data_IF_851882119239
#
_entry.id   IF_851882119239
#
_cell.length_a   1.000
_cell.length_b   1.000
_cell.length_c   1.000
_cell.angle_alpha   90.00
_cell.angle_beta   90.00
_cell.angle_gamma   90.00
#
_symmetry.space_group_name_H-M   'P 1'
#
loop_
_entity.id
_entity.type
_entity.pdbx_description
1 polymer ?
#
# COMPACT_ATOMS: atom_id res chain seq x y z
N UNK A 1 28.87 -7.86 34.37
CA UNK A 1 29.15 -6.96 32.36
C UNK A 1 28.14 -6.68 32.57
N UNK A 2 28.38 -5.08 32.14
CA UNK A 2 27.21 -4.41 31.49
C UNK A 2 26.63 -5.19 30.34
N UNK A 3 25.35 -5.47 30.07
CA UNK A 3 24.74 -5.99 29.04
C UNK A 3 25.03 -5.36 27.90
N UNK A 4 25.74 -5.81 26.77
CA UNK A 4 25.81 -4.83 25.19
C UNK A 4 24.61 -4.30 24.78
N UNK A 5 24.75 -3.08 24.49
CA UNK A 5 23.29 -2.84 24.41
C UNK A 5 22.47 -3.21 22.89
N UNK A 6 21.51 -3.27 22.83
CA UNK A 6 20.38 -4.10 21.70
C UNK A 6 21.21 -3.10 20.54
N UNK A 7 21.42 -3.41 19.50
CA UNK A 7 22.20 -2.91 18.43
C UNK A 7 20.80 -3.22 17.09
N UNK A 8 20.79 -1.44 16.66
CA UNK A 8 19.52 -1.27 15.86
C UNK A 8 20.04 -0.53 14.62
N UNK A 9 19.63 -1.28 13.08
CA UNK A 9 19.08 -0.79 11.97
C UNK A 9 17.96 0.13 12.09
N UNK A 10 18.30 1.32 11.77
CA UNK A 10 17.26 2.45 11.17
C UNK A 10 17.10 2.32 9.89
N UNK A 11 15.59 2.63 9.21
CA UNK A 11 15.63 2.54 7.73
C UNK A 11 14.55 4.15 7.47
N UNK A 12 15.52 4.72 6.86
CA UNK A 12 14.76 6.21 6.65
C UNK A 12 14.76 6.48 5.08
N UNK A 13 13.66 7.26 4.63
CA UNK A 13 14.28 7.82 3.47
C UNK A 13 15.20 9.06 3.30
N UNK A 14 15.20 9.19 1.63
CA UNK A 14 16.08 10.40 1.41
C UNK A 14 16.07 11.91 1.71
N UNK A 15 14.59 12.42 1.94
CA UNK A 15 14.13 13.34 3.02
C UNK A 15 15.22 13.39 4.22
N UNK A 16 14.56 12.76 5.23
CA UNK A 16 15.06 12.31 6.89
C UNK A 16 16.59 12.36 6.70
N UNK A 17 17.43 11.29 5.85
CA UNK A 17 18.31 11.54 5.39
C UNK A 17 19.10 12.64 5.49
N UNK A 18 18.40 14.07 4.67
CA UNK A 18 19.11 15.15 4.43
C UNK A 18 19.70 14.92 3.08
N UNK A 19 19.39 14.13 1.85
CA UNK A 19 19.99 13.83 1.00
C UNK A 19 19.25 15.11 -0.31
N UNK A 20 18.20 14.92 -0.09
CA UNK A 20 17.06 16.05 -0.94
C UNK A 20 15.61 15.43 -1.14
N UNK A 21 14.73 15.96 -2.01
CA UNK A 21 13.47 15.81 -1.90
C UNK A 21 13.25 14.62 -2.88
N UNK A 22 12.20 15.48 -4.05
CA UNK A 22 11.81 14.83 -5.34
C UNK A 22 12.73 14.77 -5.97
N UNK A 23 14.07 15.79 -6.29
CA UNK A 23 14.74 15.78 -7.18
C UNK A 23 15.79 14.43 -7.24
N UNK A 24 15.67 13.94 -6.08
CA UNK A 24 16.84 12.52 -5.53
C UNK A 24 15.62 11.70 -5.09
N UNK A 25 14.45 11.22 -5.38
CA UNK A 25 14.00 10.10 -5.48
C UNK A 25 14.81 8.91 -5.68
N UNK A 26 15.02 8.58 -6.84
CA UNK A 26 15.64 7.85 -7.57
C UNK A 26 16.94 7.33 -6.63
N UNK A 27 17.48 7.75 -5.79
CA UNK A 27 18.55 7.54 -4.85
C UNK A 27 18.86 5.77 -4.62
N UNK A 28 19.69 5.14 -5.27
CA UNK A 28 19.97 4.09 -4.62
C UNK A 28 20.43 3.90 -2.79
N UNK A 29 19.77 2.54 -2.45
CA UNK A 29 20.52 2.32 -1.18
C UNK A 29 21.39 2.19 -0.68
N UNK A 30 21.63 2.68 0.49
CA UNK A 30 23.39 3.34 0.66
C UNK A 30 22.99 3.44 2.99
N UNK A 31 24.07 2.90 3.31
CA UNK A 31 24.34 2.41 4.83
C UNK A 31 24.89 3.57 5.34
N UNK A 32 24.65 4.38 5.73
CA UNK A 32 25.66 5.21 7.10
C UNK A 32 25.50 4.91 8.67
N UNK A 33 27.14 5.51 8.78
CA UNK A 33 27.40 4.66 10.42
C UNK A 33 26.46 5.41 11.32
N UNK A 34 25.96 4.40 12.42
CA UNK A 34 25.04 5.50 13.49
C UNK A 34 23.85 6.58 13.12
N UNK A 35 23.26 7.17 14.26
CA UNK A 35 21.94 7.46 13.81
C UNK A 35 21.98 8.68 13.12
N UNK A 36 21.14 8.78 11.98
CA UNK A 36 21.04 10.20 10.90
C UNK A 36 19.66 10.60 11.39
N UNK A 37 19.23 11.90 10.91
CA UNK A 37 18.10 12.38 10.87
C UNK A 37 17.22 12.25 12.19
N UNK A 38 16.16 11.42 12.15
CA UNK A 38 15.32 11.13 13.61
C UNK A 38 15.73 10.36 14.09
N UNK A 39 16.56 9.27 13.49
CA UNK A 39 17.50 8.34 14.40
C UNK A 39 17.91 8.90 15.42
N UNK A 40 18.15 10.46 15.47
CA UNK A 40 19.03 10.89 16.76
C UNK A 40 18.38 11.05 17.69
N UNK A 41 17.19 11.24 17.70
CA UNK A 41 16.02 11.29 18.54
C UNK A 41 15.66 10.42 19.05
N UNK A 42 15.41 9.55 18.16
CA UNK A 42 14.97 7.87 18.53
C UNK A 42 16.48 7.59 19.53
N UNK A 43 17.51 7.11 18.98
CA UNK A 43 18.59 6.98 19.67
C UNK A 43 18.83 7.83 21.32
N UNK A 44 17.97 8.84 21.31
CA UNK A 44 18.22 9.58 22.77
C UNK A 44 16.98 8.79 23.65
N UNK A 45 15.62 8.70 23.44
CA UNK A 45 14.51 8.16 23.46
C UNK A 45 15.05 6.71 24.29
N UNK A 46 15.76 6.00 23.55
CA UNK A 46 15.98 4.42 23.49
C UNK A 46 16.91 4.16 25.19
N UNK A 47 17.84 5.04 24.95
CA UNK A 47 18.58 5.67 26.17
C UNK A 47 20.09 4.76 25.98
N UNK A 48 20.61 4.45 26.85
CA UNK A 48 21.74 3.56 26.82
C UNK A 48 21.66 2.29 25.99
N UNK A 49 20.74 1.39 26.71
CA UNK A 49 20.51 0.10 26.43
C UNK A 49 20.28 -0.71 25.18
N UNK A 50 20.17 0.52 23.95
CA UNK A 50 20.54 0.83 23.05
C UNK A 50 21.07 1.85 21.68
N UNK A 51 21.81 0.99 21.01
CA UNK A 51 23.08 1.80 20.37
C UNK A 51 22.18 1.72 18.55
N UNK A 52 21.63 3.04 17.89
CA UNK A 52 21.88 2.77 16.63
C UNK A 52 23.20 2.65 16.31
N UNK A 53 23.58 1.12 15.29
CA UNK A 53 24.85 1.17 14.42
C UNK A 53 24.90 1.70 13.23
N UNK A 54 23.55 1.65 13.02
CA UNK A 54 23.27 1.95 11.11
C UNK A 54 22.25 2.57 11.02
N UNK A 55 22.14 3.40 10.09
CA UNK A 55 21.15 4.34 9.19
C UNK A 55 21.16 3.48 7.93
N UNK A 56 20.30 2.86 7.03
CA UNK A 56 19.75 2.61 6.13
C UNK A 56 19.18 3.69 5.43
N UNK A 57 19.39 4.18 3.99
CA UNK A 57 19.03 5.30 3.58
C UNK A 57 18.79 4.86 1.85
N UNK A 58 17.46 5.15 1.73
CA UNK A 58 16.92 4.92 0.21
C UNK A 58 15.89 5.68 -0.39
N UNK A 59 15.97 6.17 -1.19
CA UNK A 59 15.23 7.39 -2.32
C UNK A 59 13.92 6.79 -2.06
N UNK A 60 12.86 7.39 -2.02
CA UNK A 60 11.15 6.75 -2.45
C UNK A 60 10.73 6.02 -3.56
N UNK A 61 11.50 6.25 -4.93
CA UNK A 61 11.35 6.48 -5.87
C UNK A 61 11.87 5.13 -6.47
N UNK A 62 13.04 4.59 -5.98
CA UNK A 62 14.01 3.56 -6.29
C UNK A 62 13.32 2.58 -5.09
N UNK A 63 12.86 2.85 -4.38
CA UNK A 63 12.46 1.93 -3.48
C UNK A 63 11.09 1.55 -3.26
N UNK A 64 10.29 1.82 -4.72
CA UNK A 64 8.76 1.49 -4.98
C UNK A 64 9.14 0.87 -6.51
N UNK A 65 9.58 1.18 -7.16
CA UNK A 65 9.87 1.11 -8.78
C UNK A 65 10.64 0.18 -8.62
N UNK A 66 12.02 -0.20 -8.20
CA UNK A 66 12.79 -1.26 -8.67
C UNK A 66 12.22 -2.49 -7.92
N UNK A 67 12.54 -3.57 -8.94
CA UNK A 67 11.76 -4.81 -8.39
C UNK A 67 12.18 -5.20 -7.36
N UNK A 68 13.53 -5.30 -6.91
CA UNK A 68 15.16 -5.87 -6.17
C UNK A 68 15.33 -5.32 -4.68
N UNK A 69 14.55 -3.34 -4.83
CA UNK A 69 14.84 -2.39 -4.01
C UNK A 69 14.48 -3.22 -2.69
N UNK A 70 13.69 -3.98 -1.94
CA UNK A 70 13.47 -4.41 -0.89
C UNK A 70 14.07 -5.31 -0.49
N UNK A 71 14.92 -6.29 -0.91
CA UNK A 71 15.98 -7.15 -0.86
C UNK A 71 17.15 -6.72 -0.53
N UNK A 72 17.87 -5.89 -1.63
CA UNK A 72 18.88 -4.81 -1.50
C UNK A 72 19.20 -4.38 0.01
N UNK A 73 17.99 -3.47 0.30
CA UNK A 73 17.81 -2.22 1.59
C UNK A 73 17.78 -3.92 2.76
N UNK A 74 17.29 -4.59 2.53
CA UNK A 74 17.15 -5.31 3.96
C UNK A 74 19.13 -6.36 3.40
N UNK A 75 19.39 -6.59 2.37
CA UNK A 75 20.75 -6.93 2.64
C UNK A 75 21.75 -5.87 3.53
N UNK A 76 21.42 -5.12 2.68
CA UNK A 76 22.28 -3.92 3.35
C UNK A 76 22.17 -3.59 5.10
N UNK A 77 21.09 -3.86 5.53
CA UNK A 77 20.81 -3.73 7.07
C UNK A 77 21.24 -4.95 7.64
N UNK A 78 21.20 -6.48 6.59
CA UNK A 78 22.19 -7.72 7.26
C UNK A 78 23.03 -7.02 7.39
N UNK A 79 23.77 -7.05 6.26
CA UNK A 79 25.14 -6.54 6.56
C UNK A 79 25.78 -5.50 7.87
N UNK A 80 24.66 -4.91 8.44
CA UNK A 80 24.90 -4.33 9.68
C UNK A 80 25.16 -4.81 10.96
N UNK A 81 26.10 -4.55 12.18
CA UNK A 81 25.72 -5.57 13.10
C UNK A 81 24.37 -5.19 14.01
N UNK A 82 23.28 -4.77 13.41
CA UNK A 82 22.39 -4.75 13.94
C UNK A 82 21.25 -5.60 14.44
N UNK A 83 20.83 -6.33 15.39
CA UNK A 83 20.28 -6.92 15.52
C UNK A 83 18.21 -6.96 15.76
N UNK A 84 18.40 -5.92 15.46
CA UNK A 84 16.58 -5.48 15.31
C UNK A 84 16.31 -3.80 14.07
N UNK A 85 15.54 -3.84 13.47
CA UNK A 85 14.96 -3.23 12.47
C UNK A 85 13.98 -2.03 12.50
N UNK A 86 14.31 -0.60 12.85
CA UNK A 86 13.51 -0.02 13.10
C UNK A 86 13.16 0.87 11.85
N UNK A 87 11.96 1.07 11.07
CA UNK A 87 11.62 0.98 9.77
C UNK A 87 10.56 2.73 9.81
N UNK A 88 10.86 3.99 9.27
CA UNK A 88 9.89 5.20 9.99
C UNK A 88 10.40 6.28 10.52
N UNK A 89 9.46 6.83 11.12
CA UNK A 89 8.54 6.60 11.07
C UNK A 89 7.75 7.77 9.84
N UNK A 90 7.09 6.74 8.96
CA UNK A 90 6.76 7.48 7.63
C UNK A 90 5.35 8.14 7.09
N UNK A 91 5.06 8.38 8.92
CA UNK A 91 3.46 9.35 8.70
C UNK A 91 2.86 8.91 7.71
N UNK A 92 2.09 10.03 7.23
CA UNK A 92 0.91 9.90 6.06
C UNK A 92 1.70 9.52 4.49
N UNK A 93 2.88 9.47 4.41
CA UNK A 93 3.49 9.40 3.31
C UNK A 93 3.34 7.96 2.18
N UNK A 94 2.73 8.24 0.99
CA UNK A 94 2.43 6.80 0.43
C UNK A 94 3.69 6.34 0.11
N UNK A 95 4.49 6.37 -0.71
CA UNK A 95 6.08 5.75 -1.42
C UNK A 95 6.91 5.21 0.30
N UNK A 96 6.81 6.13 0.49
CA UNK A 96 8.05 5.90 2.08
C UNK A 96 7.37 4.85 3.12
N UNK A 97 6.01 5.27 3.30
CA UNK A 97 5.05 4.36 4.21
C UNK A 97 5.20 2.70 3.53
N UNK A 98 5.14 2.49 2.18
CA UNK A 98 5.32 1.34 1.65
C UNK A 98 6.54 0.67 1.69
N UNK A 99 7.92 1.48 1.59
CA UNK A 99 8.99 0.95 1.66
C UNK A 99 9.23 0.24 3.09
N UNK A 100 8.75 1.31 3.67
CA UNK A 100 8.97 0.72 5.74
C UNK A 100 8.15 -0.17 5.69
N UNK A 101 6.90 -0.42 5.06
CA UNK A 101 6.41 -1.81 5.73
C UNK A 101 6.46 -2.97 5.44
N UNK A 102 7.41 -2.70 3.58
CA UNK A 102 7.93 -4.38 2.68
C UNK A 102 8.97 -4.51 3.67
N UNK A 103 9.66 -3.37 3.75
CA UNK A 103 11.31 -3.83 4.38
C UNK A 103 10.85 -4.37 5.98
N UNK A 104 10.10 -3.90 6.97
CA UNK A 104 9.51 -4.76 8.20
C UNK A 104 9.35 -5.73 7.81
N UNK A 105 8.49 -6.32 7.32
CA UNK A 105 8.08 -7.36 6.54
C UNK A 105 8.45 -8.66 6.25
N UNK A 106 9.74 -8.03 5.08
CA UNK A 106 10.94 -8.99 4.43
C UNK A 106 11.86 -9.29 5.47
N UNK A 107 11.82 -8.28 6.54
CA UNK A 107 12.90 -8.00 7.52
C UNK A 107 12.65 -9.43 8.89
N UNK A 108 11.33 -9.87 9.23
CA UNK A 108 10.64 -10.18 10.20
C UNK A 108 10.91 -11.42 9.52
N UNK A 109 10.16 -11.91 8.33
CA UNK A 109 10.18 -13.15 6.92
C UNK A 109 11.56 -13.90 7.59
N UNK A 110 12.77 -12.83 7.35
CA UNK A 110 13.87 -13.22 7.12
C UNK A 110 15.02 -13.54 8.58
N UNK A 111 13.91 -13.26 9.83
CA UNK A 111 14.01 -13.87 11.18
C UNK A 111 14.68 -13.00 12.19
N UNK A 112 14.97 -11.51 11.48
CA UNK A 112 15.27 -10.37 11.96
C UNK A 112 14.20 -9.56 12.76
N UNK A 113 13.71 -9.51 13.67
CA UNK A 113 12.96 -8.48 14.93
C UNK A 113 12.54 -7.22 13.56
N UNK A 114 12.21 -6.75 13.50
CA UNK A 114 11.49 -5.61 12.69
C UNK A 114 9.67 -4.54 13.72
N UNK A 115 10.02 -3.72 12.82
CA UNK A 115 9.04 -2.16 13.98
C UNK A 115 8.76 -1.30 12.76
N UNK A 116 7.97 -1.12 12.17
CA UNK A 116 7.58 0.26 11.27
C UNK A 116 6.47 0.87 11.94
N UNK A 117 6.95 2.28 12.07
CA UNK A 117 6.16 3.12 12.23
C UNK A 117 5.27 4.01 11.14
N UNK A 118 4.31 4.42 11.06
CA UNK A 118 3.35 5.32 10.27
C UNK A 118 1.88 5.65 10.48
N UNK A 119 1.11 6.53 9.65
CA UNK A 119 0.03 6.89 10.32
C UNK A 119 -1.04 5.64 9.78
N UNK A 120 -2.24 4.93 10.52
CA UNK A 120 -3.49 4.37 10.60
C UNK A 120 -3.74 4.35 8.83
N UNK A 121 -3.96 6.02 8.32
CA UNK A 121 -4.02 5.76 7.38
C UNK A 121 -3.36 5.33 6.04
N UNK A 122 -1.76 5.08 6.32
CA UNK A 122 -0.96 5.01 5.14
C UNK A 122 -0.96 3.84 4.52
N UNK A 123 -1.19 3.48 3.48
CA UNK A 123 -1.32 2.30 2.64
C UNK A 123 -0.32 1.59 3.24
N UNK A 124 0.87 1.67 3.25
CA UNK A 124 1.59 0.58 4.18
C UNK A 124 1.45 0.14 5.03
N UNK A 125 0.39 0.07 6.16
CA UNK A 125 -0.06 -0.48 7.32
C UNK A 125 -0.09 -2.28 7.05
N UNK A 126 -0.89 -2.27 5.77
CA UNK A 126 -1.06 -3.78 5.71
C UNK A 126 -0.62 -4.56 5.04
N UNK A 127 0.70 -3.95 4.48
CA UNK A 127 2.27 -4.76 3.71
C UNK A 127 2.99 -4.67 4.88
N UNK A 128 2.52 -4.07 6.10
CA UNK A 128 3.98 -4.78 7.22
C UNK A 128 3.81 -5.64 7.84
N UNK A 129 2.28 -6.48 7.19
CA UNK A 129 2.32 -7.64 8.15
C UNK A 129 3.46 -8.79 7.91
N UNK A 130 4.00 -9.74 8.79
CA UNK A 130 4.03 -10.08 10.07
C UNK A 130 4.27 -8.74 11.39
N UNK A 131 5.38 -8.07 10.87
CA UNK A 131 5.83 -6.90 11.95
C UNK A 131 4.99 -5.95 12.55
N UNK A 132 4.86 -5.31 13.82
CA UNK A 132 4.24 -4.45 14.49
C UNK A 132 4.73 -3.50 13.81
N UNK A 133 3.64 -2.46 13.53
CA UNK A 133 3.18 -0.77 13.34
C UNK A 133 2.22 -0.05 14.16
N UNK A 134 3.25 0.91 15.03
CA UNK A 134 3.04 1.76 15.40
C UNK A 134 2.20 3.32 14.78
N UNK A 135 1.03 3.69 15.53
CA UNK A 135 0.94 5.03 15.14
C UNK A 135 1.57 6.13 14.89
N UNK A 136 2.53 6.58 13.70
CA UNK A 136 2.41 8.03 13.71
C UNK A 136 1.89 9.21 14.04
N UNK A 137 1.84 9.97 14.09
CA UNK A 137 1.13 11.54 13.46
C UNK A 137 0.82 11.59 12.02
N UNK A 138 0.23 12.55 11.50
CA UNK A 138 -0.07 12.53 10.13
C UNK A 138 1.15 13.31 9.43
N UNK A 139 1.77 14.23 9.71
CA UNK A 139 2.98 14.56 8.93
C UNK A 139 4.55 14.50 10.00
N UNK A 140 5.67 14.90 9.48
CA UNK A 140 6.83 15.56 10.03
C UNK A 140 6.61 16.22 10.93
N UNK A 141 5.68 17.20 11.61
CA UNK A 141 5.65 18.15 12.47
C UNK A 141 5.09 17.68 13.96
N UNK A 142 4.96 16.05 13.39
CA UNK A 142 4.33 15.20 14.79
C UNK A 142 5.30 14.43 15.23
N UNK A 143 6.88 14.96 14.61
CA UNK A 143 7.40 13.98 14.64
C UNK A 143 8.31 13.27 16.10
N UNK A 144 8.40 14.25 16.90
CA UNK A 144 8.92 14.03 18.65
C UNK A 144 7.70 12.86 19.21
N UNK A 145 5.91 13.08 19.15
CA UNK A 145 5.16 12.36 19.52
C UNK A 145 5.74 10.96 18.83
N UNK A 146 5.89 11.13 17.92
CA UNK A 146 5.65 9.62 16.88
C UNK A 146 6.49 8.82 17.79
N UNK A 147 8.31 9.51 17.29
CA UNK A 147 9.15 8.49 18.34
C UNK A 147 9.16 8.75 19.74
N UNK A 148 8.24 9.17 20.71
CA UNK A 148 8.32 9.24 21.74
C UNK A 148 6.98 7.85 22.11
N UNK A 149 6.08 7.79 21.39
CA UNK A 149 5.59 6.67 21.40
C UNK A 149 6.29 5.49 20.46
N UNK A 150 6.99 5.19 19.21
CA UNK A 150 7.77 4.45 19.20
C UNK A 150 8.35 3.74 19.75
N UNK A 151 9.36 4.39 20.61
CA UNK A 151 10.57 4.36 20.99
C UNK A 151 9.96 3.15 22.58
N UNK A 152 8.93 3.06 23.40
CA UNK A 152 8.48 2.16 24.14
C UNK A 152 8.32 0.55 23.05
N UNK A 153 7.61 1.19 22.45
CA UNK A 153 7.24 -0.15 21.35
C UNK A 153 8.45 -1.16 21.22
N UNK A 154 9.59 -0.35 20.47
CA UNK A 154 10.87 -0.96 20.33
C UNK A 154 11.87 -1.50 21.35
N UNK A 155 11.35 -0.87 22.72
CA UNK A 155 11.78 -1.79 24.09
C UNK A 155 11.37 -2.87 24.13
N UNK A 156 9.86 -2.94 23.94
CA UNK A 156 9.07 -4.81 24.14
C UNK A 156 9.66 -5.77 23.00
N UNK A 157 9.70 -5.22 21.46
CA UNK A 157 10.18 -5.61 20.72
C UNK A 157 11.69 -6.33 21.25
N UNK A 158 12.50 -5.74 21.43
CA UNK A 158 14.30 -6.41 22.03
C UNK A 158 13.62 -7.27 23.37
N UNK A 159 12.47 -7.04 23.90
CA UNK A 159 12.36 -7.94 25.06
C UNK A 159 11.85 -9.21 24.53
N UNK A 160 11.30 -9.16 23.62
CA UNK A 160 10.11 -10.64 22.62
C UNK A 160 9.27 -10.21 23.81
N UNK A 161 8.43 -8.72 23.69
CA UNK A 161 7.34 -8.79 24.41
C UNK A 161 6.24 -8.31 23.22
N UNK A 162 5.19 -8.86 23.82
CA UNK A 162 4.31 -8.62 22.35
C UNK A 162 3.24 -7.21 22.36
N UNK A 163 3.38 -6.96 21.50
CA UNK A 163 3.30 -5.17 20.79
C UNK A 163 1.38 -5.58 20.52
N UNK A 164 0.61 -4.79 21.78
CA UNK A 164 -0.85 -4.54 21.52
C UNK A 164 -1.04 -2.92 21.32
N UNK A 165 -2.82 -3.16 20.97
CA UNK A 165 -3.48 -1.49 20.41
C UNK A 165 -3.06 -0.82 22.06
N UNK A 166 -2.63 -1.45 22.77
CA UNK A 166 -2.00 -0.08 24.13
C UNK A 166 -1.07 0.53 24.04
N UNK A 167 -0.21 -0.27 23.24
CA UNK A 167 1.10 0.24 23.13
C UNK A 167 1.40 1.50 21.54
N UNK A 168 0.22 1.22 21.06
CA UNK A 168 -0.19 2.35 19.97
C UNK A 168 0.05 1.74 18.80
N UNK A 169 0.11 -0.12 18.60
CA UNK A 169 -0.47 -0.39 17.42
C UNK A 169 -1.22 -0.46 16.23
N UNK A 170 -1.06 -0.43 15.10
CA UNK A 170 -2.10 0.00 14.24
C UNK A 170 -2.06 -1.23 13.41
N UNK A 171 -3.19 -1.53 12.19
CA UNK A 171 -2.83 -2.13 11.02
C UNK A 171 -3.38 -3.67 12.10
N UNK A 172 -3.17 -4.35 10.63
CA UNK A 172 -3.57 -6.11 11.39
C UNK A 172 -2.87 -6.45 12.04
N UNK A 173 -3.58 -6.86 13.52
CA UNK A 173 -2.91 -8.25 14.21
C UNK A 173 -3.11 -9.27 13.49
N UNK A 174 -2.42 -10.16 13.91
CA UNK A 174 -2.38 -11.43 13.78
C UNK A 174 -3.69 -12.15 14.33
N UNK A 175 -4.59 -13.04 13.78
CA UNK A 175 -5.92 -13.39 14.95
C UNK A 175 -5.46 -14.69 15.52
N UNK A 176 -5.28 -14.65 16.33
CA UNK A 176 -5.25 -15.68 17.25
C UNK A 176 -6.37 -16.54 18.02
N UNK A 177 -6.74 -17.49 17.61
CA UNK A 177 -7.60 -18.25 18.33
C UNK A 177 -7.45 -18.45 20.05
N UNK A 178 -8.33 -17.75 20.47
CA UNK A 178 -8.66 -17.63 22.12
C UNK A 178 -9.50 -18.66 22.67
N UNK A 179 -9.54 -18.85 24.14
CA UNK A 179 -10.68 -19.36 24.84
C UNK A 179 -10.85 -18.15 25.77
N UNK A 180 -12.73 -17.70 25.72
CA UNK A 180 -12.68 -16.33 25.94
C UNK A 180 -14.24 -17.32 26.96
N UNK A 181 -13.93 -17.02 28.61
CA UNK A 181 -14.75 -17.15 29.66
C UNK A 181 -16.25 -17.24 29.21
N UNK A 182 -16.44 -15.61 28.72
CA UNK A 182 -18.07 -15.22 28.54
C UNK A 182 -18.45 -16.10 27.01
N UNK A 183 -20.18 -16.22 27.58
CA UNK A 183 -20.63 -16.58 26.15
C UNK A 183 -20.98 -15.62 24.66
N UNK A 184 -20.60 -15.32 23.73
CA UNK A 184 -21.19 -15.00 22.72
C UNK A 184 -22.72 -13.90 22.97
N UNK A 185 -23.55 -14.90 23.43
CA UNK A 185 -24.39 -13.79 23.78
C UNK A 185 -24.39 -12.96 24.82
N UNK A 186 -23.75 -13.32 25.91
CA UNK A 186 -23.90 -11.89 26.75
C UNK A 186 -22.76 -10.70 26.59
N UNK A 187 -21.44 -10.97 25.33
CA UNK A 187 -21.16 -10.05 24.93
C UNK A 187 -21.80 -9.55 23.77
N UNK A 188 -22.25 -10.13 23.03
CA UNK A 188 -23.37 -9.69 22.06
C UNK A 188 -24.09 -8.38 22.79
N UNK A 189 -25.22 -9.11 23.76
CA UNK A 189 -25.85 -8.32 25.00
C UNK A 189 -25.06 -6.64 25.35
N UNK A 190 -23.51 -6.93 26.03
CA UNK A 190 -22.96 -6.21 26.46
C UNK A 190 -22.24 -5.21 25.10
N UNK A 191 -22.13 -5.33 24.32
CA UNK A 191 -21.75 -4.59 23.28
C UNK A 191 -22.91 -3.66 22.38
N UNK A 192 -24.01 -4.59 22.48
CA UNK A 192 -25.21 -3.90 22.31
C UNK A 192 -26.24 -1.96 23.59
N UNK A 193 -26.16 -2.67 24.49
CA UNK A 193 -25.78 -2.19 25.70
C UNK A 193 -24.98 -0.64 25.48
N UNK A 194 -23.79 -1.10 25.39
CA UNK A 194 -22.55 0.07 25.26
C UNK A 194 -22.88 0.95 23.93
N UNK A 195 -23.73 0.31 22.98
CA UNK A 195 -23.67 1.12 21.60
C UNK A 195 -24.81 1.87 22.08
N UNK A 196 -25.99 1.78 22.95
CA UNK A 196 -27.23 2.53 23.50
C UNK A 196 -26.59 3.33 24.42
N UNK A 197 -25.79 3.04 25.07
CA UNK A 197 -24.97 4.28 25.79
C UNK A 197 -24.50 5.17 24.89
N UNK A 198 -24.24 5.06 23.89
CA UNK A 198 -23.13 6.53 23.21
C UNK A 198 -22.03 5.56 22.76
N UNK A 199 -21.73 4.59 23.37
CA UNK A 199 -20.63 3.84 22.98
C UNK A 199 -20.56 3.41 21.20
N UNK A 200 -20.12 4.06 20.40
CA UNK A 200 -21.11 4.23 18.85
C UNK A 200 -19.65 3.04 18.13
N UNK A 201 -18.72 2.87 19.21
CA UNK A 201 -17.46 1.96 17.99
C UNK A 201 -17.36 0.74 18.74
N UNK A 202 -18.03 0.68 20.21
CA UNK A 202 -18.18 -0.78 20.86
C UNK A 202 -18.25 -2.16 19.86
N UNK A 203 -17.40 -2.67 19.39
CA UNK A 203 -17.59 -3.72 18.52
C UNK A 203 -16.30 -5.00 19.20
N UNK A 204 -16.83 -6.52 18.50
CA UNK A 204 -15.42 -7.47 18.59
C UNK A 204 -14.62 -7.16 17.32
N UNK A 205 -15.51 -7.47 16.34
CA UNK A 205 -14.99 -7.26 15.27
C UNK A 205 -15.37 -5.75 14.27
N UNK A 206 -14.02 -4.82 14.48
CA UNK A 206 -13.91 -3.24 13.65
C UNK A 206 -14.35 -4.05 11.92
N UNK A 207 -14.49 -2.62 11.58
CA UNK A 207 -15.76 -2.39 10.37
C UNK A 207 -14.27 -2.44 9.56
N UNK A 208 -13.86 -2.52 8.69
CA UNK A 208 -12.65 -1.98 7.43
C UNK A 208 -13.01 -0.36 7.51
N UNK A 209 -12.00 0.25 7.58
CA UNK A 209 -12.28 1.45 7.59
C UNK A 209 -12.00 1.43 5.74
N UNK A 210 -13.15 2.24 5.42
CA UNK A 210 -12.90 2.28 3.69
C UNK A 210 -12.68 4.02 3.79
N UNK A 211 -11.44 4.45 3.09
CA UNK A 211 -11.13 5.94 2.72
C UNK A 211 -11.85 5.97 1.63
N UNK A 212 -12.31 7.72 2.10
CA UNK A 212 -13.19 8.76 1.71
C UNK A 212 -12.23 9.23 1.04
N UNK A 213 -11.98 9.35 -0.79
CA UNK A 213 -11.22 9.71 -1.78
C UNK A 213 -12.09 10.91 -2.03
N UNK A 214 -11.31 12.25 -2.30
CA UNK A 214 -11.80 13.48 -2.92
C UNK A 214 -11.85 13.22 -3.82
N UNK A 215 -13.01 13.45 -4.71
CA UNK A 215 -14.00 12.97 -6.23
C UNK A 215 -13.02 14.05 -7.07
N UNK A 216 -12.15 13.78 -8.44
CA UNK A 216 -11.10 14.85 -8.92
C UNK A 216 -12.56 15.93 -9.44
N UNK A 217 -11.63 16.32 -10.00
CA UNK A 217 -12.14 17.75 -10.24
C UNK A 217 -12.95 17.47 -11.77
N UNK A 218 -14.10 18.23 -12.22
CA UNK A 218 -14.77 18.38 -13.29
C UNK A 218 -13.79 18.76 -14.15
N UNK A 219 -13.83 17.82 -15.70
CA UNK A 219 -13.33 18.13 -16.55
C UNK A 219 -14.27 18.97 -17.85
N UNK A 220 -13.54 20.39 -17.70
CA UNK A 220 -14.52 21.35 -18.24
C UNK A 220 -14.25 21.31 -19.81
N UNK A 221 -13.74 20.90 -20.52
CA UNK A 221 -14.11 20.82 -21.88
C UNK A 221 -13.51 19.49 -22.58
N UNK A 222 -14.36 18.24 -22.40
CA UNK A 222 -14.19 16.85 -22.96
C UNK A 222 -13.36 17.05 -24.24
N UNK A 223 -13.59 17.56 -24.97
CA UNK A 223 -13.41 17.94 -26.79
C UNK A 223 -11.91 17.86 -26.81
N UNK A 224 -11.00 18.49 -25.53
CA UNK A 224 -9.76 18.13 -25.60
C UNK A 224 -8.75 17.49 -24.67
N UNK A 225 -10.02 16.71 -23.78
CA UNK A 225 -9.39 15.12 -22.86
C UNK A 225 -8.59 14.34 -24.02
N UNK A 226 -7.52 13.36 -23.17
CA UNK A 226 -7.51 12.22 -23.64
C UNK A 226 -8.01 11.36 -22.67
N UNK A 227 -8.88 10.32 -23.69
CA UNK A 227 -9.84 9.58 -21.88
C UNK A 227 -9.29 8.61 -22.33
N UNK A 228 -9.22 7.61 -21.01
CA UNK A 228 -8.74 6.32 -20.79
C UNK A 228 -9.74 5.75 -20.41
N UNK A 229 -9.67 4.00 -20.73
CA UNK A 229 -10.40 3.20 -20.35
C UNK A 229 -9.74 2.08 -19.74
N UNK A 230 -10.17 1.73 -18.34
CA UNK A 230 -9.91 1.05 -17.66
C UNK A 230 -10.50 0.30 -16.82
N UNK A 231 -10.71 -1.09 -16.23
CA UNK A 231 -11.37 -2.08 -16.70
C UNK A 231 -11.05 -3.26 -15.43
N UNK A 232 -12.08 -3.55 -13.80
CA UNK A 232 -11.52 -4.28 -13.38
C UNK A 232 -13.01 -5.77 -13.88
N UNK A 233 -13.67 -5.73 -14.98
CA UNK A 233 -14.24 -6.54 -15.15
C UNK A 233 -13.56 -7.59 -16.39
N UNK A 234 -12.37 -7.84 -16.15
CA UNK A 234 -10.85 -8.70 -17.12
C UNK A 234 -10.94 -9.07 -18.30
N UNK A 235 -11.43 -8.58 -18.75
CA UNK A 235 -11.90 -8.35 -20.45
C UNK A 235 -10.10 -8.43 -20.76
N UNK A 236 -10.06 -9.42 -21.92
CA UNK A 236 -8.55 -9.79 -22.27
C UNK A 236 -9.10 -10.35 -23.65
N UNK A 237 -7.54 -10.61 -24.73
CA UNK A 237 -7.82 -11.05 -25.45
C UNK A 237 -8.06 -12.60 -25.75
N UNK A 238 -8.95 -13.24 -26.18
CA UNK A 238 -9.60 -14.48 -26.57
C UNK A 238 -8.38 -15.79 -26.18
N UNK A 239 -8.07 -16.22 -24.87
CA UNK A 239 -7.46 -17.36 -24.70
C UNK A 239 -6.75 -16.98 -23.51
N UNK A 240 -7.01 -15.61 -22.84
CA UNK A 240 -6.04 -15.41 -21.78
C UNK A 240 -4.24 -15.41 -22.20
N UNK A 241 -4.06 -14.67 -22.96
CA UNK A 241 -2.74 -15.46 -23.29
C UNK A 241 -1.43 -14.88 -22.35
N UNK A 242 -1.75 -13.70 -21.53
CA UNK A 242 -1.23 -12.81 -20.61
C UNK A 242 -1.49 -13.36 -19.43
N UNK A 243 -2.10 -14.84 -19.20
CA UNK A 243 -2.65 -15.04 -18.14
C UNK A 243 -3.07 -14.41 -16.84
N UNK A 244 -3.95 -13.20 -17.08
CA UNK A 244 -5.13 -12.70 -16.53
C UNK A 244 -5.63 -13.58 -15.17
N UNK A 245 -5.46 -13.75 -13.64
CA UNK A 245 -6.46 -14.70 -12.89
C UNK A 245 -7.64 -14.23 -13.09
N UNK A 246 -8.29 -15.54 -12.77
CA UNK A 246 -9.62 -15.52 -12.85
C UNK A 246 -10.66 -15.05 -11.52
N UNK A 247 -9.35 -15.22 -10.04
CA UNK A 247 -9.85 -14.13 -9.18
C UNK A 247 -8.38 -13.76 -8.06
N UNK A 248 -8.66 -12.84 -7.23
CA UNK A 248 -7.42 -12.31 -6.38
C UNK A 248 -6.38 -12.02 -7.52
N UNK A 249 -6.24 -10.63 -8.38
CA UNK A 249 -5.01 -10.29 -8.97
C UNK A 249 -3.95 -10.12 -8.54
N UNK A 250 -2.82 -10.52 -8.69
CA UNK A 250 -1.76 -10.19 -8.27
C UNK A 250 -0.82 -9.52 -9.50
N UNK A 251 -1.66 -8.75 -10.45
CA UNK A 251 -1.36 -7.93 -11.50
C UNK A 251 -1.79 -7.40 -12.44
N UNK A 252 -2.02 -6.36 -12.98
CA UNK A 252 -3.24 -5.86 -13.90
C UNK A 252 -2.15 -5.75 -15.52
N UNK A 253 -3.13 -5.83 -16.20
CA UNK A 253 -2.28 -5.65 -17.67
C UNK A 253 -2.61 -4.36 -18.63
N UNK A 254 -1.83 -4.49 -19.46
CA UNK A 254 -2.40 -3.00 -20.29
C UNK A 254 -2.54 -4.01 -22.27
N UNK A 255 -3.64 -3.37 -22.67
CA UNK A 255 -3.77 -4.25 -24.17
C UNK A 255 -3.86 -3.13 -25.32
N UNK A 256 -3.27 -2.96 -26.59
CA UNK A 256 -3.53 -2.23 -27.45
C UNK A 256 -5.10 -1.62 -28.08
N UNK A 257 -5.19 -0.40 -28.14
CA UNK A 257 -6.61 -0.11 -28.81
C UNK A 257 -6.71 0.74 -30.03
N UNK A 258 -5.23 0.59 -30.50
CA UNK A 258 -4.98 1.32 -31.61
C UNK A 258 -5.81 0.21 -33.14
N UNK A 259 -6.24 1.58 -33.91
CA UNK A 259 -7.51 0.49 -35.15
C UNK A 259 -8.13 -0.30 -34.21
N UNK A 260 -8.42 -0.37 -33.34
CA UNK A 260 -10.08 -1.09 -32.60
C UNK A 260 -11.27 -0.05 -32.67
N UNK A 261 -12.01 0.09 -33.20
CA UNK A 261 -13.24 0.76 -33.27
C UNK A 261 -14.32 0.12 -32.37
N UNK A 262 -14.25 -1.33 -32.17
CA UNK A 262 -15.27 -2.38 -30.98
C UNK A 262 -14.85 -3.63 -30.37
N UNK A 263 -14.81 -3.76 -30.15
CA UNK A 263 -14.29 -5.61 -29.33
C UNK A 263 -15.24 -6.35 -29.59
N UNK A 264 -14.91 -7.29 -30.84
CA UNK A 264 -15.46 -8.39 -31.34
C UNK A 264 -15.52 -9.61 -30.37
N UNK A 265 -17.02 -10.39 -30.34
CA UNK A 265 -17.36 -11.42 -29.44
C UNK A 265 -16.60 -12.53 -30.22
N UNK A 266 -15.75 -13.19 -29.69
CA UNK A 266 -14.67 -14.18 -29.96
C UNK A 266 -13.09 -14.08 -29.80
N UNK A 267 -13.11 -12.63 -30.04
CA UNK A 267 -11.60 -11.95 -30.26
C UNK A 267 -11.29 -11.59 -28.95
N UNK A 268 -11.86 -10.97 -28.13
CA UNK A 268 -11.88 -10.98 -26.64
C UNK A 268 -12.78 -11.94 -25.45
N UNK A 269 -12.52 -11.81 -24.19
CA UNK A 269 -13.41 -12.92 -23.42
C UNK A 269 -13.13 -11.75 -21.66
N UNK A 270 -14.23 -12.01 -20.93
CA UNK A 270 -13.94 -12.10 -19.69
C UNK A 270 -13.39 -13.12 -19.06
N UNK A 271 -12.43 -12.97 -18.09
CA UNK A 271 -11.82 -14.18 -17.49
C UNK A 271 -12.68 -13.86 -15.89
N UNK A 272 -13.32 -13.19 -15.78
CA UNK A 272 -13.62 -13.13 -14.33
C UNK A 272 -14.48 -13.56 -13.85
N UNK A 273 -13.81 -14.64 -12.43
CA UNK A 273 -14.69 -15.49 -12.01
C UNK A 273 -15.78 -15.68 -10.66
N UNK A 274 -15.80 -14.03 -10.73
CA UNK A 274 -17.23 -13.00 -9.86
C UNK A 274 -18.25 -13.10 -10.97
N UNK A 275 -18.51 -13.48 -12.40
CA UNK A 275 -20.22 -12.95 -12.58
C UNK A 275 -19.93 -14.05 -13.55
N UNK A 276 -20.91 -14.51 -14.32
CA UNK A 276 -21.41 -15.04 -15.45
C UNK A 276 -20.79 -14.43 -16.78
N UNK A 277 -19.81 -14.86 -17.24
CA UNK A 277 -19.13 -14.09 -18.28
C UNK A 277 -19.79 -14.29 -20.17
N UNK A 278 -20.64 -15.28 -20.12
CA UNK A 278 -21.66 -15.37 -21.23
C UNK A 278 -22.04 -14.02 -21.89
N UNK A 279 -22.68 -12.91 -21.38
CA UNK A 279 -23.32 -11.88 -21.70
C UNK A 279 -22.09 -10.83 -22.09
N UNK A 280 -20.61 -11.13 -21.25
CA UNK A 280 -20.13 -9.90 -21.73
C UNK A 280 -18.94 -10.84 -22.86
N UNK A 281 -19.03 -11.94 -23.16
CA UNK A 281 -18.10 -12.67 -24.39
C UNK A 281 -18.79 -12.37 -25.59
N UNK A 282 -20.09 -12.12 -25.39
CA UNK A 282 -21.31 -12.23 -26.60
C UNK A 282 -21.02 -10.90 -27.07
N UNK A 283 -21.18 -10.16 -26.27
CA UNK A 283 -21.07 -8.75 -26.03
C UNK A 283 -19.51 -7.86 -25.36
N UNK A 284 -18.03 -7.58 -25.65
CA UNK A 284 -17.36 -7.40 -24.49
C UNK A 284 -17.39 -5.86 -24.60
N UNK A 285 -17.99 -5.25 -25.42
CA UNK A 285 -17.85 -3.66 -25.13
C UNK A 285 -18.85 -3.23 -24.09
N UNK A 286 -19.90 -4.26 -23.01
CA UNK A 286 -20.79 -4.02 -22.27
C UNK A 286 -20.11 -3.56 -21.16
N UNK A 287 -18.86 -4.16 -21.24
CA UNK A 287 -18.03 -4.51 -19.83
C UNK A 287 -17.06 -3.12 -20.04
N UNK A 288 -16.19 -3.57 -21.13
CA UNK A 288 -15.18 -2.07 -21.49
C UNK A 288 -15.55 -1.54 -23.17
N UNK A 289 -16.36 -0.35 -22.95
CA UNK A 289 -17.04 0.30 -23.63
C UNK A 289 -16.51 1.30 -25.08
N UNK A 290 -15.46 0.49 -25.79
CA UNK A 290 -14.54 1.06 -26.48
C UNK A 290 -15.78 1.41 -27.47
N UNK A 291 -16.50 0.95 -28.22
CA UNK A 291 -17.46 1.40 -29.42
C UNK A 291 -17.62 2.60 -29.25
N UNK A 292 -18.83 2.70 -27.69
CA UNK A 292 -19.46 4.22 -27.36
C UNK A 292 -18.21 5.09 -27.33
N UNK A 293 -16.82 4.77 -26.51
CA UNK A 293 -15.42 5.80 -26.81
C UNK A 293 -15.25 5.91 -28.39
N UNK A 294 -15.37 5.38 -29.24
CA UNK A 294 -14.98 5.48 -30.56
C UNK A 294 -15.87 6.49 -30.93
N UNK A 295 -16.81 6.55 -30.78
CA UNK A 295 -18.24 7.20 -31.38
C UNK A 295 -17.90 8.72 -30.57
N UNK A 296 -18.36 9.14 -29.35
CA UNK A 296 -17.73 9.49 -29.10
C UNK A 296 -16.44 10.79 -29.31
N UNK A 297 -15.38 9.78 -29.94
CA UNK A 297 -13.91 10.47 -30.55
C UNK A 297 -14.26 10.94 -31.96
N UNK A 298 -15.68 10.23 -32.71
CA UNK A 298 -15.58 10.57 -34.27
C UNK A 298 -16.54 12.15 -34.17
N UNK A 299 -17.31 12.21 -32.70
CA UNK A 299 -18.28 12.92 -32.94
C UNK A 299 -17.97 14.57 -32.29
N UNK A 300 -16.36 14.14 -32.01
CA UNK A 300 -16.05 15.34 -31.34
C UNK A 300 -15.85 15.54 -29.65
N UNK A 301 -16.84 15.06 -28.88
CA UNK A 301 -17.23 14.80 -27.54
C UNK A 301 -16.16 15.14 -26.48
N UNK A 302 -15.30 13.85 -27.02
CA UNK A 302 -14.27 13.61 -26.41
C UNK A 302 -13.13 13.80 -27.80
N UNK A 303 -11.73 14.79 -26.67
CA UNK A 303 -10.77 15.05 -28.13
C UNK A 303 -9.75 13.69 -28.28
N UNK A 304 -9.55 12.74 -27.50
CA UNK A 304 -8.81 11.20 -27.87
C UNK A 304 -9.24 10.18 -27.14
N UNK A 305 -9.90 8.86 -27.86
CA UNK A 305 -9.11 7.50 -26.74
C UNK A 305 -8.08 7.34 -26.49
N UNK A 306 -7.42 7.15 -25.68
CA UNK A 306 -6.35 6.26 -25.19
C UNK A 306 -5.89 5.43 -25.88
N UNK A 307 -4.79 5.01 -26.37
CA UNK A 307 -4.45 4.37 -27.21
C UNK A 307 -4.51 3.11 -27.01
N UNK A 308 -4.27 2.50 -25.61
CA UNK A 308 -4.28 0.92 -24.36
C UNK A 308 -5.71 1.24 -23.74
N UNK A 309 -6.07 -0.18 -23.26
CA UNK A 309 -7.17 -0.04 -21.78
C UNK A 309 -5.81 -0.42 -20.81
N UNK A 310 -6.12 -0.25 -19.66
CA UNK A 310 -6.01 -1.22 -18.90
C UNK A 310 -6.82 -1.89 -17.71
N UNK A 311 -6.16 -3.34 -17.69
CA UNK A 311 -6.89 -4.43 -17.17
C UNK A 311 -6.95 -4.96 -15.79
N UNK A 312 -7.93 -4.91 -14.70
CA UNK A 312 -7.16 -5.94 -14.14
C UNK A 312 -8.98 -6.80 -13.35
N UNK A 313 -8.87 -7.93 -12.57
CA UNK A 313 -9.88 -8.31 -12.17
C UNK A 313 -10.36 -7.76 -10.63
N UNK A 314 -11.56 -7.73 -10.41
CA UNK A 314 -12.02 -7.15 -9.62
C UNK A 314 -12.38 -8.37 -8.25
N UNK A 315 -12.60 -9.30 -8.65
CA UNK A 315 -13.50 -10.72 -7.93
C UNK A 315 -12.03 -10.84 -7.17
N UNK A 316 -12.79 -11.04 -5.90
CA UNK A 316 -11.62 -11.27 -4.67
C UNK A 316 -10.20 -10.39 -4.62
N UNK A 317 -9.59 -9.84 -5.45
CA UNK A 317 -8.26 -8.82 -5.51
C UNK A 317 -8.55 -8.03 -3.96
N UNK A 318 -7.28 -8.58 -3.41
CA UNK A 318 -7.16 -7.60 -2.10
C UNK A 318 -6.85 -6.42 -2.40
N UNK A 319 -7.84 -5.48 -0.96
CA UNK A 319 -7.71 -3.38 -1.27
C UNK A 319 -6.15 -3.34 -1.26
N UNK A 320 -5.00 -3.95 -0.63
CA UNK A 320 -4.07 -3.42 -0.83
C UNK A 320 -3.59 -3.56 -1.97
N UNK A 321 -3.57 -4.41 -2.45
CA UNK A 321 -3.01 -4.59 -3.87
C UNK A 321 -4.01 -4.56 -5.36
N UNK A 322 -5.20 -3.80 -5.02
CA UNK A 322 -5.94 -2.79 -5.75
C UNK A 322 -5.81 -1.51 -5.99
N UNK A 323 -4.69 -1.39 -4.84
CA UNK A 323 -4.84 0.53 -4.09
C UNK A 323 -3.23 0.44 -5.37
N UNK A 324 -2.29 -0.54 -4.63
CA UNK A 324 -0.91 -0.80 -5.61
C UNK A 324 -1.31 -0.24 -7.14
N UNK A 325 -2.29 -0.93 -7.80
CA UNK A 325 -2.44 -0.92 -8.96
C UNK A 325 -3.31 0.31 -9.52
N UNK A 326 -3.85 1.01 -8.76
CA UNK A 326 -4.66 2.45 -8.55
C UNK A 326 -3.65 3.17 -9.04
N UNK A 327 -2.42 3.06 -8.03
CA UNK A 327 -1.30 4.34 -7.72
C UNK A 327 -0.56 4.13 -9.11
N UNK A 328 -0.28 3.07 -9.60
CA UNK A 328 0.66 2.56 -10.77
C UNK A 328 -0.37 3.09 -12.17
N UNK A 329 -1.46 2.61 -12.44
CA UNK A 329 -2.66 3.40 -13.81
C UNK A 329 -3.12 4.67 -13.48
N UNK A 330 -2.75 5.28 -12.30
CA UNK A 330 -2.68 7.10 -12.27
C UNK A 330 -1.49 7.20 -12.26
N UNK A 331 -0.02 6.76 -12.30
CA UNK A 331 1.13 7.20 -12.70
C UNK A 331 1.41 7.05 -13.87
N UNK A 332 0.98 6.26 -14.95
CA UNK A 332 0.89 5.78 -16.06
C UNK A 332 0.18 6.38 -17.08
N UNK A 333 -0.62 7.04 -16.63
CA UNK A 333 -2.33 7.56 -17.32
C UNK A 333 -1.53 9.04 -17.49
N UNK A 334 -0.92 9.76 -15.98
CA UNK A 334 -0.20 10.74 -15.90
C UNK A 334 0.81 11.16 -17.00
N UNK A 335 1.76 9.95 -17.23
CA UNK A 335 2.97 10.19 -18.06
C UNK A 335 2.49 10.38 -19.41
N UNK A 336 1.24 9.47 -19.71
CA UNK A 336 0.42 9.32 -21.20
C UNK A 336 -0.42 10.86 -21.55
N UNK A 337 -0.61 11.92 -20.46
CA UNK A 337 -1.20 13.29 -21.01
C UNK A 337 -2.57 12.62 -21.11
N UNK A 338 -3.00 11.95 -19.81
CA UNK A 338 -4.23 10.95 -19.48
C UNK A 338 -5.27 12.16 -18.86
N UNK A 339 -6.33 13.03 -18.95
CA UNK A 339 -6.39 14.25 -18.34
C UNK A 339 -7.96 13.24 -17.79
N UNK A 340 -8.50 12.25 -18.59
CA UNK A 340 -10.17 11.31 -17.88
C UNK A 340 -9.93 9.80 -17.62
N UNK A 341 -10.28 9.24 -16.86
CA UNK A 341 -10.54 7.89 -17.23
C UNK A 341 -11.64 7.21 -16.40
N UNK A 342 -12.44 6.57 -17.90
CA UNK A 342 -13.63 5.31 -16.67
C UNK A 342 -13.26 4.08 -16.66
N UNK A 343 -13.42 4.33 -15.22
CA UNK A 343 -13.44 2.92 -14.80
C UNK A 343 -14.13 1.91 -14.62
N UNK A 344 -14.34 0.89 -15.11
CA UNK A 344 -15.82 -0.01 -15.55
C UNK A 344 -15.73 -1.54 -14.56
N UNK A 345 -16.63 -1.77 -13.66
CA UNK A 345 -16.56 -2.85 -12.61
C UNK A 345 -17.76 -3.43 -12.96
N UNK A 346 -17.93 -4.81 -11.91
CA UNK A 346 -18.75 -6.18 -12.88
C UNK A 346 -19.87 -5.79 -12.35
#
# INVERSE_FOLDING_TARGET
MADEPTRIVHYINQFYAGVGREEVADTPPEAREGPVGPGNLLAKLLGDDFEIVATVVCGDDYATQEEDAIDEILELAQGTDGGLLVAGPAFGSGRYGFACARLAAAATEAGLPAIAAMHEDNPGVDEAAPAPVIASGSTSRDMRDSLERLAPAVKKLAADETITSDDGRVGRVARENTVVEERAAERALDLLLRRLSGEEDATEIPAPKFDMVTPAGPVEDLSEVILALVTEGAVVPAGNPDGLPSSRANKWLRYPLDGTDSLESGEYESVDGGFSTVAADEDPNRILPVDMARELERDGVIGKLHDQYLVTIGNGTPVATARSFGVEWASELHQANVQAAILTAT
#
